data_IF_453961527119
#
_entry.id   IF_453961527119
#
_cell.length_a   1.000
_cell.length_b   1.000
_cell.length_c   1.000
_cell.angle_alpha   90.00
_cell.angle_beta   90.00
_cell.angle_gamma   90.00
#
_symmetry.space_group_name_H-M   'P 1'
#
loop_
_entity.id
_entity.type
_entity.pdbx_description
1 polymer ?
#
# COMPACT_ATOMS: atom_id res chain seq x y z
N UNK A 1 16.63 9.75 1.96
CA UNK A 1 15.54 10.02 0.66
C UNK A 1 14.65 11.05 1.12
N UNK A 2 14.30 12.55 0.30
CA UNK A 2 13.53 13.65 0.72
C UNK A 2 12.35 12.67 0.94
N UNK A 3 11.66 12.51 1.70
CA UNK A 3 10.05 11.73 1.88
C UNK A 3 8.87 12.39 0.83
N UNK A 4 8.74 13.83 0.96
CA UNK A 4 7.75 14.60 -0.03
C UNK A 4 8.77 15.31 -1.17
N UNK A 5 8.95 15.03 -2.24
CA UNK A 5 8.91 15.27 -3.73
C UNK A 5 8.16 16.84 -3.50
N UNK A 6 8.52 17.55 -4.52
CA UNK A 6 7.32 18.95 -4.79
C UNK A 6 6.42 18.42 -5.29
N UNK A 7 6.27 17.27 -6.64
CA UNK A 7 4.89 16.54 -7.22
C UNK A 7 4.35 16.06 -6.24
N UNK A 8 4.83 15.13 -5.30
CA UNK A 8 3.78 14.54 -4.49
C UNK A 8 3.34 15.67 -3.12
N UNK A 9 3.63 16.66 -2.73
CA UNK A 9 2.87 17.54 -1.99
C UNK A 9 2.59 18.86 -2.96
N UNK A 10 2.30 18.43 -4.11
CA UNK A 10 1.36 19.41 -5.14
C UNK A 10 0.11 18.46 -4.95
N UNK A 11 0.39 16.96 -5.44
CA UNK A 11 -0.45 15.92 -5.02
C UNK A 11 -1.72 15.45 -4.20
N UNK A 12 -1.37 15.85 -3.43
CA UNK A 12 -1.60 15.85 -2.02
C UNK A 12 -2.25 17.16 -1.68
N UNK A 13 -1.82 18.28 -1.82
CA UNK A 13 -2.89 20.00 -1.17
C UNK A 13 -3.82 19.63 -1.20
N UNK A 14 -4.45 19.55 -0.45
CA UNK A 14 -6.00 19.92 0.22
C UNK A 14 -5.77 18.22 0.87
N UNK A 15 -5.68 17.29 0.44
CA UNK A 15 -6.23 15.98 1.33
C UNK A 15 -5.57 16.44 2.95
N UNK A 16 -6.83 15.82 4.12
CA UNK A 16 -6.86 15.84 5.46
C UNK A 16 -5.72 14.49 5.64
N UNK A 17 -4.22 14.10 5.58
CA UNK A 17 -3.68 13.22 6.01
C UNK A 17 -3.29 13.45 7.09
N UNK A 18 -2.97 12.30 8.16
CA UNK A 18 -2.96 12.32 9.57
C UNK A 18 -2.35 11.38 10.00
N UNK A 19 -1.04 11.25 9.12
CA UNK A 19 -0.57 9.72 8.80
C UNK A 19 1.04 10.38 8.46
N UNK A 20 1.99 9.77 8.57
CA UNK A 20 3.18 9.71 7.75
C UNK A 20 3.38 8.62 6.78
N UNK A 21 3.76 9.10 5.57
CA UNK A 21 3.49 8.73 4.35
C UNK A 21 4.55 8.48 3.50
N UNK A 22 4.94 7.49 2.65
CA UNK A 22 6.51 7.11 2.13
C UNK A 22 6.04 7.37 0.48
N UNK A 23 4.89 6.94 0.13
CA UNK A 23 4.90 6.82 -1.37
C UNK A 23 3.05 7.69 -1.76
N UNK A 24 3.42 8.02 -2.88
CA UNK A 24 1.63 8.41 -3.42
C UNK A 24 1.64 8.01 -4.86
N UNK A 25 0.39 7.27 -4.75
CA UNK A 25 0.32 6.49 -6.39
C UNK A 25 -1.23 7.91 -6.54
N UNK A 26 -1.22 7.77 -7.73
CA UNK A 26 -2.03 8.29 -8.94
C UNK A 26 -2.01 7.41 -9.90
N UNK A 27 -3.60 7.04 -9.60
CA UNK A 27 -3.84 5.39 -10.40
C UNK A 27 -4.28 6.07 -11.32
N UNK A 28 -4.41 5.42 -12.61
CA UNK A 28 -4.77 6.41 -13.67
C UNK A 28 -6.04 5.28 -14.24
N UNK A 29 -6.66 4.36 -13.87
CA UNK A 29 -7.15 3.19 -14.59
C UNK A 29 -8.13 3.12 -13.52
N UNK A 30 -8.33 4.21 -12.06
CA UNK A 30 -9.07 4.04 -11.11
C UNK A 30 -9.90 5.19 -10.45
N UNK A 31 -9.37 5.96 -11.04
CA UNK A 31 -9.60 7.89 -10.26
C UNK A 31 -9.07 7.95 -8.69
N UNK A 32 -8.07 6.97 -8.13
CA UNK A 32 -7.87 6.96 -6.52
C UNK A 32 -6.57 7.49 -6.83
N UNK A 33 -6.20 7.93 -5.34
CA UNK A 33 -4.88 8.23 -5.12
C UNK A 33 -4.40 7.42 -4.10
N UNK A 34 -3.35 6.96 -3.92
CA UNK A 34 -2.99 6.36 -2.76
C UNK A 34 -2.06 6.47 -2.00
N UNK A 35 -2.36 6.61 -0.65
CA UNK A 35 -1.38 7.17 -0.10
C UNK A 35 -0.80 6.32 1.09
N UNK A 36 0.47 5.43 0.72
CA UNK A 36 1.51 4.49 1.55
C UNK A 36 1.43 4.76 3.06
N UNK A 37 1.19 4.08 3.97
CA UNK A 37 1.62 4.54 4.99
C UNK A 37 3.80 4.56 5.22
N UNK A 38 4.18 5.29 5.68
CA UNK A 38 5.76 4.94 5.88
C UNK A 38 5.60 4.11 7.29
N UNK A 39 5.30 4.30 8.48
CA UNK A 39 5.03 3.76 9.83
C UNK A 39 4.50 2.45 9.30
N UNK A 40 5.57 1.37 9.04
CA UNK A 40 4.64 -0.42 8.47
C UNK A 40 5.25 -1.31 9.47
N UNK A 41 6.10 -1.07 11.14
CA UNK A 41 5.96 -2.42 11.45
C UNK A 41 5.94 -1.65 12.71
N UNK A 42 5.36 -0.50 13.39
CA UNK A 42 5.09 -0.11 14.40
C UNK A 42 3.29 -0.41 14.76
N UNK A 43 3.74 -0.88 15.86
CA UNK A 43 1.61 -1.53 16.82
C UNK A 43 1.29 -0.46 16.73
N UNK A 44 1.20 0.97 16.14
CA UNK A 44 0.27 1.88 15.65
C UNK A 44 -0.12 1.65 15.03
N UNK A 45 0.14 1.30 13.60
CA UNK A 45 -0.41 1.35 12.23
C UNK A 45 -0.68 -0.61 11.77
N UNK A 46 -1.69 -0.27 11.24
CA UNK A 46 -2.49 -1.32 10.76
C UNK A 46 -2.87 -1.53 9.85
N UNK A 47 -2.37 -0.69 8.66
CA UNK A 47 -2.99 -0.66 6.95
C UNK A 47 -1.34 -0.52 6.17
N UNK A 48 -1.56 -0.66 4.87
CA UNK A 48 -0.79 -0.72 3.95
C UNK A 48 -0.67 0.74 3.17
N UNK A 49 -1.98 1.38 2.75
CA UNK A 49 -2.38 2.65 2.54
C UNK A 49 -3.85 2.83 2.98
N UNK A 50 -4.27 4.66 2.79
CA UNK A 50 -5.09 5.07 2.38
C UNK A 50 -5.67 5.11 0.96
N UNK A 51 -6.85 5.40 0.61
CA UNK A 51 -7.69 5.39 -0.60
C UNK A 51 -8.00 6.59 -0.37
N UNK A 52 -7.89 7.75 -1.49
CA UNK A 52 -8.44 8.72 -1.64
C UNK A 52 -8.74 9.22 -2.83
N UNK A 53 -10.00 9.75 -3.28
CA UNK A 53 -10.50 9.95 -4.32
C UNK A 53 -9.79 11.45 -5.00
N UNK A 54 -9.67 11.68 -6.14
CA UNK A 54 -9.23 12.91 -6.86
C UNK A 54 -9.33 14.52 -6.28
N UNK A 55 -10.88 14.20 -5.68
CA UNK A 55 -11.46 15.16 -4.43
C UNK A 55 -10.94 15.50 -3.30
N UNK A 56 -10.01 14.64 -3.01
CA UNK A 56 -8.75 14.39 -1.36
C UNK A 56 -10.30 13.99 -0.55
N UNK A 57 -11.65 13.01 -1.18
CA UNK A 57 -12.40 12.44 -0.16
C UNK A 57 -11.53 11.15 0.59
N UNK A 58 -11.36 11.11 1.74
CA UNK A 58 -11.31 9.38 2.20
C UNK A 58 -12.13 8.40 1.81
N UNK A 59 -11.81 7.32 1.44
CA UNK A 59 -12.49 6.41 0.33
C UNK A 59 -12.66 5.24 1.58
N UNK A 60 -11.19 4.16 1.89
CA UNK A 60 -11.02 3.53 2.14
C UNK A 60 -9.96 3.02 2.65
N UNK A 61 -9.07 2.29 3.90
CA UNK A 61 -7.81 1.73 4.08
C UNK A 61 -7.90 0.29 3.40
N UNK A 62 -6.90 0.53 2.44
CA UNK A 62 -6.03 -1.43 2.30
C UNK A 62 -5.38 -1.61 3.96
N UNK A 63 -5.88 -2.87 4.04
CA UNK A 63 -5.18 -3.37 5.56
C UNK A 63 -3.99 -4.19 5.11
N UNK A 64 -2.89 -4.38 6.20
CA UNK A 64 -1.99 -5.82 5.90
C UNK A 64 -2.33 -6.83 5.56
N UNK A 65 -2.27 -7.66 4.86
CA UNK A 65 -2.76 -9.13 4.60
C UNK A 65 -1.93 -9.69 5.61
N UNK A 66 -3.45 -10.65 5.99
CA UNK A 66 -3.06 -12.01 7.40
C UNK A 66 -1.97 -12.75 6.11
N UNK A 67 -0.71 -12.79 6.61
CA UNK A 67 0.28 -13.96 6.22
C UNK A 67 0.58 -14.89 6.79
N UNK A 68 0.51 -15.92 6.49
CA UNK A 68 0.50 -17.63 7.49
C UNK A 68 1.70 -18.27 6.58
N UNK A 69 2.94 -18.47 7.13
CA UNK A 69 4.13 -19.47 6.05
C UNK A 69 4.28 -20.32 7.34
N UNK A 70 3.98 -21.62 7.10
CA UNK A 70 4.60 -22.78 7.99
C UNK A 70 4.42 -22.87 9.40
N UNK A 71 3.07 -21.94 9.46
CA UNK A 71 2.21 -21.84 10.75
C UNK A 71 2.75 -20.59 11.74
N UNK A 72 3.26 -19.45 11.07
CA UNK A 72 3.75 -18.51 11.14
C UNK A 72 3.75 -17.46 10.96
N UNK A 73 2.91 -15.97 11.55
CA UNK A 73 2.34 -15.41 11.18
C UNK A 73 3.63 -14.15 10.33
N UNK A 74 4.05 -13.75 9.58
CA UNK A 74 4.68 -13.07 8.86
C UNK A 74 4.85 -11.51 8.84
N UNK A 75 5.55 -10.50 9.48
CA UNK A 75 5.72 -9.27 9.71
C UNK A 75 5.83 -8.57 8.28
N UNK A 76 4.97 -8.27 7.66
CA UNK A 76 5.29 -7.22 6.32
C UNK A 76 5.75 -6.29 6.42
N UNK A 77 7.14 -5.62 6.13
CA UNK A 77 7.84 -3.87 6.81
C UNK A 77 7.51 -3.41 5.57
N UNK A 78 7.71 -3.02 4.20
CA UNK A 78 7.12 -2.20 3.66
C UNK A 78 6.22 -2.81 2.27
N UNK A 79 5.81 -2.60 1.47
CA UNK A 79 5.15 -2.32 0.98
C UNK A 79 5.45 -1.07 -0.47
N UNK A 80 5.54 -1.97 -1.91
CA UNK A 80 5.51 -0.50 -2.69
C UNK A 80 4.56 -1.32 -3.85
N UNK A 81 3.75 -0.70 -4.97
CA UNK A 81 2.57 -0.96 -5.70
C UNK A 81 2.87 -0.50 -7.19
N UNK A 82 2.47 -1.42 -8.04
CA UNK A 82 2.26 -0.59 -9.63
C UNK A 82 0.84 -1.32 -9.81
N UNK A 83 0.14 -0.80 -10.85
CA UNK A 83 -0.94 -1.32 -11.11
C UNK A 83 -0.62 -2.05 -12.44
N UNK A 84 -1.70 -2.95 -12.97
CA UNK A 84 -2.07 -3.61 -13.96
C UNK A 84 -3.45 -3.89 -13.83
N UNK A 85 -4.09 -3.53 -15.27
CA UNK A 85 -5.31 -4.13 -15.42
C UNK A 85 -5.90 -3.58 -14.44
N UNK A 86 -6.75 -4.12 -13.93
CA UNK A 86 -8.17 -3.96 -13.09
C UNK A 86 -7.12 -3.92 -11.79
N UNK A 87 -6.17 -3.94 -11.52
CA UNK A 87 -5.22 -4.89 -9.93
C UNK A 87 -4.45 -3.94 -9.69
N UNK A 88 -4.27 -3.72 -8.53
CA UNK A 88 -2.94 -2.94 -7.61
C UNK A 88 -2.15 -4.67 -7.29
N UNK A 89 -1.07 -4.31 -7.80
CA UNK A 89 -0.16 -5.19 -7.06
C UNK A 89 0.49 -5.09 -6.21
N UNK A 90 0.54 -5.40 -4.62
CA UNK A 90 1.51 -5.07 -3.68
C UNK A 90 2.42 -5.53 -3.94
N UNK A 91 3.73 -5.73 -3.37
CA UNK A 91 5.02 -6.42 -2.97
C UNK A 91 5.24 -5.75 -1.65
N UNK A 92 4.98 -6.58 -0.76
CA UNK A 92 5.47 -7.05 0.45
C UNK A 92 7.05 -7.66 0.58
N UNK A 93 7.75 -6.74 1.34
CA UNK A 93 8.69 -7.47 1.81
C UNK A 93 8.55 -7.42 3.58
N UNK A 94 9.35 -8.65 3.64
CA UNK A 94 9.07 -9.15 4.84
C UNK A 94 10.62 -8.94 5.85
N UNK A 95 10.47 -9.67 7.19
CA UNK A 95 11.65 -9.72 7.95
C UNK A 95 12.05 -11.15 8.19
N UNK A 96 11.10 -12.14 7.58
CA UNK A 96 11.61 -13.62 7.38
C UNK A 96 12.50 -13.93 6.00
N UNK A 97 13.90 -15.13 6.67
CA UNK A 97 14.58 -15.28 6.36
C UNK A 97 14.59 -16.15 4.90
N UNK A 98 13.57 -16.36 4.45
CA UNK A 98 12.84 -17.26 3.67
C UNK A 98 12.13 -16.45 2.27
N UNK A 99 11.78 -15.73 2.51
CA UNK A 99 10.47 -14.88 2.41
C UNK A 99 10.64 -13.76 1.88
N UNK A 100 11.43 -13.05 1.51
CA UNK A 100 11.54 -11.44 1.19
C UNK A 100 11.02 -10.99 0.74
N UNK A 101 10.63 -11.29 -0.19
CA UNK A 101 9.61 -10.69 -1.62
C UNK A 101 8.50 -11.11 -2.49
N UNK A 102 7.54 -10.75 -1.53
CA UNK A 102 5.68 -11.29 -2.68
C UNK A 102 5.19 -10.26 -2.50
N UNK A 103 4.44 -10.25 -3.84
CA UNK A 103 2.86 -9.99 -3.84
C UNK A 103 1.90 -10.48 -3.91
N UNK A 104 1.22 -9.36 -3.43
CA UNK A 104 -0.33 -9.74 -3.98
C UNK A 104 -1.18 -8.58 -4.08
N UNK A 105 -2.01 -9.13 -5.46
CA UNK A 105 -3.06 -8.57 -6.30
C UNK A 105 -3.92 -7.87 -5.16
N UNK A 106 -4.72 -6.97 -5.13
CA UNK A 106 -5.64 -5.96 -4.65
C UNK A 106 -6.50 -5.39 -5.32
N UNK A 107 -7.52 -5.91 -5.03
CA UNK A 107 -9.07 -5.44 -6.07
C UNK A 107 -9.52 -4.37 -5.61
N UNK A 108 -9.32 -3.13 -6.05
CA UNK A 108 -10.08 -2.13 -5.57
C UNK A 108 -11.50 -1.50 -5.73
N UNK A 109 -12.01 -2.64 -6.57
CA UNK A 109 -13.92 -2.53 -6.46
C UNK A 109 -13.93 -3.34 -5.54
N UNK A 110 -13.69 -4.65 -5.56
CA UNK A 110 -14.24 -5.44 -4.13
C UNK A 110 -13.44 -5.32 -2.98
N UNK A 111 -12.64 -4.85 -3.23
CA UNK A 111 -12.35 -4.46 -1.67
C UNK A 111 -11.15 -5.24 -0.93
N UNK A 112 -10.46 -6.47 -1.66
CA UNK A 112 -9.68 -7.84 -1.46
C UNK A 112 -8.77 -8.19 -1.82
N UNK A 113 -7.88 -8.55 -1.37
CA UNK A 113 -6.59 -9.36 -1.42
C UNK A 113 -7.03 -10.45 -2.41
N UNK A 114 -6.26 -10.28 -3.92
CA UNK A 114 -6.77 -11.51 -4.94
C UNK A 114 -5.07 -12.11 -5.05
N UNK A 115 -5.30 -13.20 -6.15
CA UNK A 115 -4.03 -13.67 -5.81
C UNK A 115 -2.42 -13.45 -4.86
N UNK A 116 -1.58 -14.48 -5.48
CA UNK A 116 -0.06 -13.85 -4.82
C UNK A 116 0.91 -14.44 -5.89
N UNK A 117 2.11 -14.13 -5.70
CA UNK A 117 3.37 -14.48 -6.09
C UNK A 117 4.44 -14.30 -5.25
N UNK A 118 5.91 -15.32 -5.84
CA UNK A 118 6.96 -14.70 -5.66
C UNK A 118 6.99 -13.01 -6.19
N UNK A 119 8.08 -12.60 -5.78
CA UNK A 119 8.45 -11.03 -6.31
C UNK A 119 9.82 -11.13 -6.42
N UNK A 120 10.34 -11.46 -8.16
CA UNK A 120 12.04 -11.94 -8.46
C UNK A 120 12.64 -10.15 -8.82
#
# INVERSE_FOLDING_TARGET
MKLNTPEKVSLLSGFDIDFEYDEVRNLDNFDYILVFSKERLSTKTSFVAKVYDKKSSFMFVILFSDVEIENKKITLIYAWSWEIDNELRIVFNTNDTHMRDFWYGFDLVQRKYTGHGRAY
#
